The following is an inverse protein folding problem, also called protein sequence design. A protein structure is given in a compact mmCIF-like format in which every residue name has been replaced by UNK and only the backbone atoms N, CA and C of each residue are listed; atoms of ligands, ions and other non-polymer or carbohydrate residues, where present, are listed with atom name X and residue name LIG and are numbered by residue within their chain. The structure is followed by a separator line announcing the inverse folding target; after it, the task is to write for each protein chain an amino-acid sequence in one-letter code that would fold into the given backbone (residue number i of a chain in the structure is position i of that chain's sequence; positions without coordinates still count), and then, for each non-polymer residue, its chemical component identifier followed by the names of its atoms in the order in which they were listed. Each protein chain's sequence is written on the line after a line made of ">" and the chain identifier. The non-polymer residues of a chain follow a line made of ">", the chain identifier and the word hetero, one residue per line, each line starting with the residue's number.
data_IF_669123197369
#
_entry.id   IF_669123197369
#
_cell.length_a   1.000
_cell.length_b   1.000
_cell.length_c   1.000
_cell.angle_alpha   90.00
_cell.angle_beta   90.00
_cell.angle_gamma   90.00
#
_symmetry.space_group_name_H-M   'P 1'
#
loop_
_entity.id
_entity.type
_entity.pdbx_description
1 polymer ?
#
# COMPACT_ATOMS: atom_id res chain seq x y z
N UNK A 1 -10.87 34.14 -62.70
CA UNK A 1 -11.81 35.13 -62.48
C UNK A 1 -13.12 35.36 -63.13
N UNK A 2 -13.78 35.43 -63.10
CA UNK A 2 -14.31 36.13 -61.18
C UNK A 2 -15.62 34.51 -61.40
N UNK A 3 -15.70 34.31 -59.95
CA UNK A 3 -16.17 35.19 -58.27
C UNK A 3 -18.09 35.49 -58.30
N UNK A 4 -18.65 34.88 -57.87
CA UNK A 4 -19.73 35.35 -56.81
C UNK A 4 -20.21 33.94 -56.13
N UNK A 5 -19.97 33.62 -54.93
CA UNK A 5 -20.23 34.27 -53.81
C UNK A 5 -21.68 34.49 -53.18
N UNK A 6 -21.99 33.64 -52.51
CA UNK A 6 -23.22 34.35 -51.45
C UNK A 6 -23.09 33.84 -50.08
N UNK A 7 -22.47 34.31 -49.54
CA UNK A 7 -22.60 33.78 -48.09
C UNK A 7 -23.72 34.43 -47.57
N UNK A 8 -23.78 34.18 -46.13
CA UNK A 8 -25.07 35.06 -44.98
C UNK A 8 -26.33 34.24 -44.80
N UNK A 9 -26.89 33.95 -43.36
CA UNK A 9 -26.40 34.92 -42.27
C UNK A 9 -27.07 33.67 -40.88
N UNK A 10 -26.34 33.81 -39.73
CA UNK A 10 -26.30 33.61 -38.37
C UNK A 10 -28.26 34.21 -38.14
N UNK A 11 -28.65 33.15 -37.29
CA UNK A 11 -29.43 33.67 -36.48
C UNK A 11 -28.96 33.25 -34.79
N UNK A 12 -28.51 33.98 -34.39
CA UNK A 12 -28.68 34.04 -32.33
C UNK A 12 -30.34 34.08 -32.16
N UNK A 13 -30.38 33.47 -31.07
CA UNK A 13 -31.70 33.43 -30.10
C UNK A 13 -30.60 33.16 -28.82
N UNK A 14 -31.05 34.81 -27.94
CA UNK A 14 -30.52 34.24 -27.04
C UNK A 14 -31.99 34.88 -26.14
N UNK A 15 -32.13 34.36 -24.88
CA UNK A 15 -32.73 34.46 -23.34
C UNK A 15 -34.24 34.13 -23.78
N UNK A 16 -35.00 33.18 -22.60
CA UNK A 16 -36.35 32.84 -22.17
C UNK A 16 -35.97 31.81 -21.21
N UNK A 17 -35.72 32.27 -19.88
CA UNK A 17 -35.82 31.44 -18.87
C UNK A 17 -37.26 30.81 -18.39
N UNK A 18 -37.41 29.80 -17.73
CA UNK A 18 -38.78 29.38 -17.51
C UNK A 18 -38.39 28.51 -16.65
N UNK A 19 -38.22 28.39 -15.45
CA UNK A 19 -38.03 27.21 -14.82
C UNK A 19 -39.37 26.51 -14.00
N UNK A 20 -39.00 24.97 -14.75
CA UNK A 20 -39.93 24.34 -13.76
C UNK A 20 -39.49 23.19 -12.92
N UNK A 21 -39.29 23.68 -11.78
CA UNK A 21 -38.55 22.02 -10.80
C UNK A 21 -40.09 21.16 -10.94
N UNK A 22 -39.72 20.08 -11.14
CA UNK A 22 -40.78 19.27 -10.59
C UNK A 22 -39.78 17.94 -9.64
N UNK A 23 -39.62 18.51 -8.85
CA UNK A 23 -38.64 17.30 -7.96
C UNK A 23 -39.64 16.38 -7.62
N UNK A 24 -39.31 15.15 -8.42
CA UNK A 24 -39.76 13.52 -8.19
C UNK A 24 -38.33 13.45 -7.03
N UNK A 25 -39.03 13.08 -5.95
CA UNK A 25 -38.00 12.41 -4.74
C UNK A 25 -38.01 10.56 -5.33
N UNK A 26 -37.12 10.27 -5.33
CA UNK A 26 -36.12 9.01 -5.18
C UNK A 26 -35.50 9.10 -4.28
N UNK A 27 -35.56 9.32 -3.37
CA UNK A 27 -34.42 8.75 -2.19
C UNK A 27 -34.03 7.67 -2.17
N UNK A 28 -32.99 7.23 -2.87
CA UNK A 28 -32.20 5.78 -3.01
C UNK A 28 -31.40 6.11 -1.68
N UNK A 29 -31.74 5.61 -0.43
CA UNK A 29 -31.30 5.83 0.63
C UNK A 29 -29.99 4.56 0.32
N UNK A 30 -28.68 5.26 -0.37
CA UNK A 30 -27.49 4.06 -0.24
C UNK A 30 -27.30 3.87 0.95
N UNK A 31 -27.70 2.70 1.48
CA UNK A 31 -26.83 2.28 2.94
C UNK A 31 -25.87 2.02 2.83
N UNK A 32 -25.16 2.97 3.38
CA UNK A 32 -23.55 3.21 3.53
C UNK A 32 -23.49 2.45 4.69
N UNK A 33 -23.29 0.84 4.52
CA UNK A 33 -22.53 -0.08 5.72
C UNK A 33 -21.04 0.36 5.35
N UNK A 34 -21.04 1.42 6.42
CA UNK A 34 -19.83 2.18 7.23
C UNK A 34 -19.23 1.01 7.29
N UNK A 35 -18.58 0.67 6.76
CA UNK A 35 -17.18 -0.54 7.49
C UNK A 35 -16.35 -0.26 8.59
N UNK A 36 -16.70 0.26 9.73
CA UNK A 36 -15.72 0.89 10.47
C UNK A 36 -14.50 -0.30 10.49
N UNK A 37 -13.78 0.92 10.18
CA UNK A 37 -12.01 0.36 10.80
C UNK A 37 -12.53 0.50 12.04
N UNK A 38 -12.75 -1.39 12.28
CA UNK A 38 -12.49 -2.12 12.97
C UNK A 38 -10.90 -1.63 13.84
N UNK A 39 -9.89 -0.78 14.61
CA UNK A 39 -8.94 -0.92 15.12
C UNK A 39 -9.07 -2.40 15.77
N UNK A 40 -8.79 -3.04 15.28
CA UNK A 40 -8.99 -4.58 16.28
C UNK A 40 -8.33 -4.10 17.75
N UNK A 41 -9.48 -4.55 18.31
CA UNK A 41 -8.79 -4.78 20.16
C UNK A 41 -8.06 -5.52 20.30
N UNK A 42 -6.66 -5.60 19.95
CA UNK A 42 -5.47 -5.97 20.19
C UNK A 42 -5.11 -6.38 21.59
N UNK A 43 -4.75 -7.37 22.31
CA UNK A 43 -4.34 -7.95 23.23
C UNK A 43 -3.21 -9.30 23.57
N UNK A 44 -2.33 -8.99 24.31
CA UNK A 44 -1.61 -10.08 24.67
C UNK A 44 -2.03 -11.84 23.73
N UNK A 45 -3.25 -11.89 23.72
CA UNK A 45 -3.51 -13.29 23.30
C UNK A 45 -4.00 -13.31 21.93
N UNK A 46 -3.51 -12.34 21.07
CA UNK A 46 -3.37 -12.04 20.21
C UNK A 46 -2.18 -12.37 19.09
N UNK A 47 -1.10 -12.11 20.05
CA UNK A 47 0.40 -12.69 19.79
C UNK A 47 0.95 -13.96 19.91
N UNK A 48 1.30 -14.57 19.27
CA UNK A 48 1.96 -16.23 19.64
C UNK A 48 3.41 -15.94 20.22
N UNK A 49 4.35 -15.00 20.68
CA UNK A 49 5.84 -15.04 20.69
C UNK A 49 5.64 -13.48 21.38
N UNK A 50 6.21 -13.06 22.37
CA UNK A 50 6.58 -11.83 22.67
C UNK A 50 6.96 -10.59 21.80
N UNK A 51 8.10 -11.71 21.27
CA UNK A 51 8.43 -10.49 20.12
C UNK A 51 7.24 -9.72 18.97
N UNK A 52 6.35 -10.37 18.91
CA UNK A 52 5.46 -10.29 17.89
C UNK A 52 4.86 -8.61 19.00
N UNK A 53 4.40 -9.20 19.95
CA UNK A 53 3.39 -8.19 20.61
C UNK A 53 5.03 -6.60 20.63
N UNK A 54 6.06 -7.33 21.07
CA UNK A 54 6.90 -5.92 21.43
C UNK A 54 7.16 -5.23 20.31
N UNK A 55 6.99 -5.70 18.64
CA UNK A 55 6.79 -5.00 17.32
C UNK A 55 5.85 -4.41 16.88
N UNK A 56 4.52 -4.78 17.62
CA UNK A 56 3.57 -4.28 17.63
C UNK A 56 3.34 -2.88 18.75
N UNK A 57 4.27 -3.12 20.15
CA UNK A 57 4.13 -1.97 20.72
C UNK A 57 5.28 -0.77 20.33
N UNK A 58 5.95 -0.85 19.88
CA UNK A 58 6.86 -0.43 18.86
C UNK A 58 6.65 0.48 17.67
N UNK A 59 5.57 -0.35 17.21
CA UNK A 59 5.05 0.30 16.18
C UNK A 59 4.00 1.35 16.76
N UNK A 60 3.05 0.86 17.84
CA UNK A 60 1.92 2.15 18.32
C UNK A 60 2.55 2.74 19.40
N UNK A 61 2.68 3.83 19.41
CA UNK A 61 3.07 4.98 20.42
C UNK A 61 2.06 5.33 21.78
N UNK A 62 2.18 5.30 22.93
CA UNK A 62 1.71 5.20 23.83
C UNK A 62 0.90 3.82 24.58
N UNK A 63 0.87 2.60 23.82
CA UNK A 63 0.66 1.43 24.11
C UNK A 63 -0.80 1.59 24.17
N UNK A 64 -1.60 1.85 22.69
CA UNK A 64 -3.14 1.96 23.04
C UNK A 64 -3.79 0.34 23.43
N UNK A 65 -3.32 -0.75 22.67
CA UNK A 65 -3.48 -2.22 22.87
C UNK A 65 -3.31 -2.23 24.29
N UNK A 66 -2.52 -1.37 25.05
CA UNK A 66 -2.25 -2.16 26.61
C UNK A 66 -1.43 -3.18 26.55
N UNK A 67 -0.57 -3.79 25.88
CA UNK A 67 0.44 -4.96 25.47
C UNK A 67 1.60 -4.50 26.77
N UNK A 68 2.00 -3.34 27.25
CA UNK A 68 2.72 -2.91 28.14
C UNK A 68 2.42 -2.12 29.43
N UNK A 69 1.03 -3.19 29.84
CA UNK A 69 0.39 -2.58 31.31
C UNK A 69 1.06 -1.88 32.59
N UNK A 70 2.32 -2.42 32.39
CA UNK A 70 3.37 -1.65 33.65
C UNK A 70 4.72 -1.11 33.38
N UNK A 71 4.79 -1.10 31.70
CA UNK A 71 5.00 0.72 31.50
C UNK A 71 6.51 0.29 31.02
N UNK A 72 7.06 -0.68 31.10
CA UNK A 72 8.39 -1.07 31.44
C UNK A 72 9.31 -1.32 30.08
N UNK A 73 8.58 -1.01 28.72
CA UNK A 73 9.28 -0.91 27.91
C UNK A 73 8.57 -2.26 26.82
N UNK A 74 8.23 -3.57 27.62
CA UNK A 74 8.46 -5.00 27.44
C UNK A 74 6.73 -5.60 26.88
N UNK A 75 6.28 -5.83 26.07
CA UNK A 75 5.02 -5.76 25.84
C UNK A 75 4.88 -7.63 26.47
N UNK A 76 3.98 -8.02 26.61
CA UNK A 76 3.40 -9.20 26.77
C UNK A 76 4.28 -10.13 27.33
N UNK A 77 5.22 -9.98 28.20
CA UNK A 77 6.14 -10.69 29.02
C UNK A 77 6.54 -12.04 28.88
N UNK A 78 4.68 -12.48 29.17
CA UNK A 78 4.43 -14.12 29.68
C UNK A 78 4.26 -14.50 28.56
N UNK A 79 4.02 -14.26 27.41
CA UNK A 79 4.21 -15.28 26.21
C UNK A 79 5.65 -15.68 25.91
N UNK A 80 5.51 -16.79 25.02
CA UNK A 80 7.13 -17.35 24.59
C UNK A 80 8.22 -16.16 24.03
N UNK A 81 9.15 -16.79 24.47
CA UNK A 81 10.14 -16.20 23.00
C UNK A 81 10.11 -17.18 21.93
N UNK A 82 10.67 -15.65 20.79
CA UNK A 82 10.69 -16.64 19.42
C UNK A 82 11.69 -17.44 19.28
N UNK A 83 11.50 -18.61 18.85
CA UNK A 83 13.25 -19.45 18.23
C UNK A 83 13.37 -18.73 16.78
N UNK A 84 14.70 -17.75 17.27
CA UNK A 84 15.68 -16.98 16.29
C UNK A 84 15.97 -17.65 15.12
N UNK A 85 15.13 -16.61 14.07
CA UNK A 85 14.98 -17.54 12.72
C UNK A 85 16.09 -16.54 12.00
N UNK A 86 16.79 -17.22 11.87
CA UNK A 86 18.29 -16.83 10.40
C UNK A 86 17.73 -16.26 9.36
N UNK A 87 18.14 -15.60 8.70
CA UNK A 87 17.92 -15.00 7.42
C UNK A 87 18.68 -15.91 6.01
N UNK A 88 17.25 -16.24 5.06
CA UNK A 88 17.95 -17.26 4.12
C UNK A 88 19.54 -16.45 3.37
N UNK A 89 20.46 -17.41 3.77
CA UNK A 89 21.80 -17.17 3.28
C UNK A 89 22.36 -17.25 1.72
N UNK A 90 21.25 -18.00 1.30
CA UNK A 90 21.33 -18.17 -0.02
C UNK A 90 21.27 -17.40 -1.51
N UNK A 91 20.34 -16.78 -1.00
CA UNK A 91 19.44 -15.68 -1.73
C UNK A 91 20.16 -14.80 -1.95
N UNK A 92 20.14 -13.68 -3.39
CA UNK A 92 20.92 -13.17 -3.68
C UNK A 92 19.80 -11.59 -3.74
N UNK A 93 20.59 -10.89 -2.79
CA UNK A 93 20.18 -9.13 -2.05
C UNK A 93 20.16 -8.48 -3.34
N UNK A 94 18.96 -7.50 -3.26
CA UNK A 94 19.01 -6.65 -4.75
C UNK A 94 18.09 -5.53 -3.81
N UNK A 95 18.76 -4.17 -4.65
CA UNK A 95 17.60 -3.29 -3.84
C UNK A 95 16.50 -2.96 -4.71
N UNK A 96 15.84 -2.42 -3.82
CA UNK A 96 13.97 -1.68 -4.52
C UNK A 96 14.47 -0.47 -3.97
N UNK A 97 13.67 -0.19 -5.29
CA UNK A 97 13.90 1.29 -5.49
C UNK A 97 12.22 2.04 -5.13
N UNK A 98 12.31 2.87 -4.80
CA UNK A 98 10.73 3.50 -4.09
C UNK A 98 10.64 4.83 -5.38
N UNK A 99 9.55 5.06 -5.96
CA UNK A 99 9.04 6.15 -6.56
C UNK A 99 7.60 6.24 -6.30
N UNK A 100 7.29 8.03 -6.17
CA UNK A 100 6.30 8.27 -5.63
C UNK A 100 5.70 9.54 -7.46
N UNK A 101 4.52 9.14 -7.41
CA UNK A 101 3.73 10.15 -8.39
C UNK A 101 2.50 11.45 -7.65
N UNK A 102 2.95 12.68 -7.30
CA UNK A 102 1.27 13.54 -7.58
C UNK A 102 0.52 13.50 -8.51
N UNK A 103 0.99 12.72 -9.79
CA UNK A 103 0.17 12.83 -10.98
C UNK A 103 -1.09 11.58 -10.64
N UNK A 104 -0.65 10.79 -10.04
CA UNK A 104 -1.57 9.34 -9.87
C UNK A 104 -1.78 8.95 -8.77
N UNK A 105 -2.58 10.28 -8.29
CA UNK A 105 -3.11 10.56 -7.02
C UNK A 105 -2.45 10.45 -5.68
N UNK A 106 -1.41 10.56 -5.76
CA UNK A 106 0.23 10.06 -4.47
C UNK A 106 0.34 8.41 -5.16
N UNK A 107 0.49 7.90 -6.01
CA UNK A 107 0.67 6.85 -6.37
C UNK A 107 1.80 6.47 -5.51
N UNK A 108 2.57 5.69 -5.11
CA UNK A 108 3.88 4.84 -5.01
C UNK A 108 3.88 3.49 -5.68
N UNK A 109 5.15 3.28 -6.16
CA UNK A 109 5.68 1.03 -6.70
C UNK A 109 7.17 1.42 -6.05
N UNK A 110 7.30 -0.16 -6.09
CA UNK A 110 8.37 -0.27 -5.67
C UNK A 110 8.98 -1.37 -7.27
N UNK A 111 10.45 -1.09 -7.94
CA UNK A 111 10.80 -1.99 -8.52
C UNK A 111 12.33 -2.43 -8.03
N UNK A 112 12.55 -3.98 -8.11
CA UNK A 112 13.80 -4.40 -8.19
C UNK A 112 14.50 -4.15 -9.83
N UNK A 113 13.70 -4.01 -10.75
CA UNK A 113 14.69 -4.32 -12.00
C UNK A 113 15.24 -2.58 -12.34
N UNK A 114 16.53 -2.58 -12.51
CA UNK A 114 17.45 -1.95 -12.33
C UNK A 114 17.37 -0.23 -13.55
N UNK A 115 16.71 -1.73 -14.81
CA UNK A 115 16.72 -0.92 -16.39
C UNK A 115 15.69 0.06 -16.45
N UNK A 116 14.34 -0.89 -15.65
CA UNK A 116 12.89 0.02 -15.00
C UNK A 116 13.48 1.83 -14.33
N UNK A 117 14.35 0.87 -13.39
CA UNK A 117 14.38 2.76 -12.47
C UNK A 117 15.35 3.24 -13.62
N UNK A 118 15.88 2.80 -13.95
CA UNK A 118 17.10 3.96 -14.81
C UNK A 118 15.90 4.48 -16.08
N UNK A 119 15.39 4.02 -16.39
CA UNK A 119 14.46 4.59 -17.61
C UNK A 119 13.09 5.65 -16.74
N UNK A 120 13.25 5.23 -15.82
CA UNK A 120 11.86 6.44 -15.42
C UNK A 120 13.14 7.42 -14.82
N UNK A 121 13.87 6.90 -13.89
CA UNK A 121 15.00 8.37 -13.68
C UNK A 121 15.61 8.91 -14.64
N UNK A 122 15.34 8.93 -15.89
CA UNK A 122 16.04 9.31 -17.03
C UNK A 122 15.33 10.67 -17.59
N UNK A 123 13.69 9.94 -17.66
CA UNK A 123 12.73 10.44 -18.28
C UNK A 123 11.66 10.75 -18.65
N UNK A 124 11.04 10.13 -17.35
CA UNK A 124 9.42 10.23 -17.17
C UNK A 124 9.66 11.14 -16.05
N UNK A 125 8.08 12.34 -16.40
CA UNK A 125 8.06 13.64 -15.42
C UNK A 125 6.93 13.30 -14.53
N UNK A 126 6.37 12.09 -15.00
CA UNK A 126 4.99 11.40 -13.75
C UNK A 126 5.56 10.58 -12.56
N UNK A 127 6.63 10.86 -12.09
CA UNK A 127 7.30 9.82 -11.16
C UNK A 127 8.42 10.56 -10.43
N UNK A 128 8.41 10.64 -9.02
CA UNK A 128 9.93 11.00 -8.80
C UNK A 128 9.77 10.05 -7.89
N UNK A 129 11.82 9.95 -8.21
CA UNK A 129 12.08 8.80 -7.44
C UNK A 129 12.67 9.39 -6.09
N UNK A 130 12.01 8.45 -5.12
CA UNK A 130 12.77 8.43 -3.43
C UNK A 130 13.51 8.12 -2.91
N UNK A 131 14.20 7.09 -3.74
CA UNK A 131 15.42 6.61 -3.05
C UNK A 131 15.32 4.96 -3.18
N UNK A 132 16.71 4.61 -2.77
CA UNK A 132 16.71 2.51 -2.32
C UNK A 132 15.64 2.97 -1.32
N UNK A 133 14.67 2.28 -0.91
CA UNK A 133 13.43 1.95 0.03
C UNK A 133 14.34 1.09 0.94
N UNK A 134 14.80 0.09 0.49
CA UNK A 134 15.24 -1.42 0.91
C UNK A 134 16.14 -2.20 0.25
N UNK A 135 16.78 -3.39 1.21
CA UNK A 135 16.78 -4.30 -0.12
C UNK A 135 16.10 -5.32 0.29
N UNK A 136 15.91 -6.48 -0.99
CA UNK A 136 15.21 -7.55 -0.73
C UNK A 136 16.21 -9.01 -1.16
N UNK A 137 15.44 -10.09 -1.08
CA UNK A 137 15.57 -11.31 -1.81
C UNK A 137 15.36 -11.17 -3.04
N UNK A 138 16.38 -11.62 -3.89
CA UNK A 138 15.72 -11.87 -5.42
C UNK A 138 15.06 -13.05 -6.29
N UNK A 139 14.29 -13.26 -7.00
CA UNK A 139 13.51 -14.39 -7.22
C UNK A 139 14.45 -15.36 -8.15
N UNK A 140 14.36 -16.59 -8.20
CA UNK A 140 15.34 -17.75 -8.68
C UNK A 140 14.80 -17.64 -10.06
N UNK A 141 13.62 -16.85 -10.82
CA UNK A 141 12.67 -16.99 -11.36
C UNK A 141 11.92 -18.48 -11.91
N UNK A 142 11.58 -19.17 -10.70
CA UNK A 142 10.72 -20.03 -10.49
C UNK A 142 10.45 -19.76 -9.14
N UNK A 143 10.55 -18.56 -8.49
CA UNK A 143 10.05 -18.12 -7.46
C UNK A 143 10.83 -17.77 -6.02
N UNK A 144 10.44 -17.96 -4.63
CA UNK A 144 11.39 -18.01 -3.60
C UNK A 144 11.64 -18.81 -2.73
N UNK A 145 12.68 -19.60 -3.05
CA UNK A 145 12.93 -20.87 -2.61
C UNK A 145 13.62 -19.70 -0.87
N UNK A 146 13.26 -20.63 0.17
CA UNK A 146 13.76 -20.05 1.55
C UNK A 146 12.97 -19.03 1.90
N UNK A 147 12.58 -18.55 0.83
CA UNK A 147 11.81 -17.09 1.26
C UNK A 147 10.19 -17.16 0.99
N UNK A 148 9.09 -16.04 0.94
CA UNK A 148 7.57 -15.78 0.95
C UNK A 148 8.03 -14.70 -0.74
N UNK A 149 7.36 -15.00 -1.62
CA UNK A 149 7.00 -14.39 -2.89
C UNK A 149 6.33 -13.14 -2.35
N UNK A 150 6.64 -11.64 -2.86
CA UNK A 150 6.00 -10.50 -2.63
C UNK A 150 5.02 -10.24 -4.34
N UNK A 151 4.06 -10.83 -4.35
CA UNK A 151 3.13 -10.26 -5.39
C UNK A 151 2.54 -9.08 -5.64
N UNK A 152 3.56 -8.86 -6.96
CA UNK A 152 2.95 -7.18 -7.78
C UNK A 152 2.08 -7.22 -8.71
N UNK A 153 0.68 -5.99 -7.94
CA UNK A 153 -0.59 -5.98 -8.71
C UNK A 153 -0.48 -4.21 -9.31
N UNK A 154 -0.66 -4.08 -10.57
CA UNK A 154 -1.28 -2.56 -11.08
C UNK A 154 -2.89 -2.81 -11.49
N UNK A 155 -3.16 -1.55 -11.02
CA UNK A 155 -4.31 -1.07 -10.75
C UNK A 155 -5.06 0.10 -11.98
N UNK A 156 -5.33 -0.05 -12.98
CA UNK A 156 -5.48 1.11 -14.47
C UNK A 156 -6.48 2.06 -13.66
N UNK A 157 -7.32 1.31 -13.44
CA UNK A 157 -8.61 1.98 -12.84
C UNK A 157 -8.26 2.87 -11.57
N UNK A 158 -7.19 2.23 -10.23
CA UNK A 158 -6.43 3.14 -9.20
C UNK A 158 -5.34 4.07 -9.19
N UNK A 159 -5.02 3.69 -10.65
CA UNK A 159 -3.75 4.13 -10.80
C UNK A 159 -2.66 3.90 -10.05
N UNK A 160 -2.84 2.95 -9.80
CA UNK A 160 -1.67 2.31 -8.16
C UNK A 160 -1.37 0.92 -8.17
N UNK A 161 -0.19 0.55 -7.47
CA UNK A 161 0.28 -0.81 -7.40
C UNK A 161 -0.45 -1.35 -6.22
N UNK A 162 -0.11 -2.80 -5.80
CA UNK A 162 -0.46 -3.31 -4.53
C UNK A 162 -0.02 -4.16 -4.48
N UNK A 163 0.64 -4.74 -3.58
CA UNK A 163 1.61 -5.81 -2.90
C UNK A 163 1.23 -5.97 -1.99
N UNK A 164 1.87 -7.88 -1.89
CA UNK A 164 0.95 -8.47 -0.86
C UNK A 164 2.15 -9.69 -0.72
N UNK A 165 2.68 -10.42 0.63
CA UNK A 165 3.25 -11.47 1.00
C UNK A 165 2.13 -12.43 0.76
N UNK A 166 0.84 -12.42 1.28
CA UNK A 166 -0.08 -13.66 1.34
C UNK A 166 -0.38 -14.40 -0.09
N UNK A 167 -0.06 -15.07 -0.18
CA UNK A 167 -1.00 -16.09 -1.18
C UNK A 167 -2.56 -16.08 -1.60
N UNK A 168 -3.23 -16.19 -0.60
CA UNK A 168 -4.42 -16.31 -0.63
C UNK A 168 -4.95 -14.76 -1.18
N UNK A 169 -4.05 -13.75 -0.46
CA UNK A 169 -5.03 -12.76 -0.60
C UNK A 169 -4.67 -12.24 -2.29
N UNK A 170 -3.62 -12.97 -3.01
CA UNK A 170 -3.27 -12.62 -4.46
C UNK A 170 -3.81 -13.60 -4.98
N UNK A 171 -4.34 -14.94 -4.74
CA UNK A 171 -5.05 -16.05 -5.46
C UNK A 171 -6.52 -15.22 -5.14
N UNK A 172 -6.88 -14.09 -4.66
CA UNK A 172 -8.61 -14.49 -4.02
C UNK A 172 -8.72 -13.00 -5.63
N UNK A 173 -7.30 -11.83 -5.53
CA UNK A 173 -7.33 -10.71 -6.08
C UNK A 173 -7.52 -11.36 -7.51
N UNK A 174 -6.50 -12.60 -8.12
CA UNK A 174 -6.23 -12.54 -9.26
C UNK A 174 -7.78 -12.77 -10.07
N UNK A 175 -8.43 -13.97 -9.26
CA UNK A 175 -10.06 -14.93 -9.35
C UNK A 175 -11.37 -13.94 -8.87
N UNK A 176 -10.96 -12.82 -8.54
CA UNK A 176 -12.16 -12.44 -7.92
C UNK A 176 -12.31 -10.93 -8.00
N UNK A 177 -10.90 -10.13 -8.60
CA UNK A 177 -11.19 -8.87 -8.72
C UNK A 177 -10.68 -8.38 -10.26
N UNK A 178 -11.38 -7.86 -11.26
CA UNK A 178 -10.93 -7.87 -12.54
C UNK A 178 -10.45 -6.57 -12.39
N UNK A 179 -10.27 -5.82 -11.40
CA UNK A 179 -9.62 -4.21 -11.52
C UNK A 179 -8.28 -4.30 -11.31
N UNK A 180 -7.53 -5.50 -10.70
CA UNK A 180 -6.14 -5.71 -10.68
C UNK A 180 -5.48 -6.40 -11.65
N UNK A 181 -4.86 -6.00 -12.62
CA UNK A 181 -3.44 -7.00 -13.39
C UNK A 181 -2.40 -7.51 -12.31
N UNK A 182 -2.29 -8.97 -12.42
CA UNK A 182 -1.16 -9.57 -11.92
C UNK A 182 0.50 -8.78 -12.74
N UNK A 183 1.04 -8.79 -12.07
CA UNK A 183 2.41 -8.49 -12.54
C UNK A 183 3.52 -9.19 -12.53
N UNK A 184 3.81 -10.17 -11.60
CA UNK A 184 4.41 -11.12 -10.92
C UNK A 184 4.59 -11.12 -9.11
N UNK A 185 6.28 -11.81 -9.40
CA UNK A 185 6.69 -11.70 -7.90
C UNK A 185 7.82 -10.13 -7.97
N UNK A 186 7.07 -9.31 -7.44
CA UNK A 186 8.24 -8.35 -7.46
C UNK A 186 9.65 -8.77 -6.58
N UNK A 187 9.89 -9.25 -5.39
CA UNK A 187 10.76 -9.76 -4.82
C UNK A 187 10.18 -10.60 -4.01
N UNK A 188 11.15 -10.93 -3.13
CA UNK A 188 11.08 -12.12 -2.04
C UNK A 188 11.23 -11.61 -0.77
N UNK A 189 10.65 -11.66 0.20
CA UNK A 189 10.70 -11.45 2.03
C UNK A 189 10.60 -12.34 2.69
N UNK A 190 10.79 -12.21 4.07
CA UNK A 190 9.85 -12.80 5.37
C UNK A 190 8.98 -12.15 5.58
N UNK A 191 7.75 -13.62 5.91
CA UNK A 191 6.68 -13.13 6.64
C UNK A 191 6.76 -13.19 8.13
N UNK A 192 8.12 -13.29 8.34
CA UNK A 192 8.50 -13.91 10.16
C UNK A 192 9.70 -12.99 10.56
N UNK A 193 9.80 -11.86 10.83
CA UNK A 193 10.80 -11.60 11.38
C UNK A 193 12.16 -12.27 11.57
N UNK A 194 13.59 -11.93 11.42
CA UNK A 194 14.54 -12.34 10.82
C UNK A 194 15.60 -11.76 11.47
N UNK A 195 16.84 -11.86 11.84
CA UNK A 195 17.26 -11.27 12.54
C UNK A 195 18.48 -10.51 11.52
N UNK A 196 18.11 -9.09 12.47
CA UNK A 196 18.27 -8.15 11.05
C UNK A 196 17.87 -7.59 10.14
N UNK A 197 16.14 -8.01 9.85
CA UNK A 197 15.41 -7.79 8.94
C UNK A 197 14.57 -6.39 9.45
N UNK A 198 14.03 -5.47 8.24
CA UNK A 198 13.62 -4.26 8.52
C UNK A 198 12.22 -4.58 8.06
N UNK A 199 10.90 -4.21 8.74
CA UNK A 199 9.79 -4.30 8.73
C UNK A 199 8.71 -3.43 7.45
N UNK A 200 7.97 -3.57 6.94
CA UNK A 200 7.17 -2.94 6.03
C UNK A 200 6.30 -3.05 6.75
N UNK A 201 5.98 -1.74 6.74
CA UNK A 201 4.24 -1.57 7.26
C UNK A 201 3.21 -1.21 5.88
N UNK A 202 2.24 -2.06 6.24
CA UNK A 202 1.11 -1.47 5.24
C UNK A 202 -0.01 -0.50 6.11
N UNK A 203 -0.64 0.12 5.61
CA UNK A 203 -1.43 1.20 5.38
C UNK A 203 -2.76 1.42 4.66
N UNK A 204 -4.08 1.59 5.43
CA UNK A 204 -4.85 2.13 3.88
C UNK A 204 -5.22 3.25 4.13
N UNK A 205 -5.66 3.81 3.07
CA UNK A 205 -6.50 5.06 3.32
C UNK A 205 -7.89 4.58 2.69
N UNK A 206 -8.74 4.93 3.22
CA UNK A 206 -10.37 4.55 2.72
C UNK A 206 -10.59 6.20 2.06
N UNK A 207 -10.13 7.17 1.89
CA UNK A 207 -10.34 8.48 1.64
C UNK A 207 -9.22 8.84 -0.10
N UNK A 208 -8.14 7.69 -0.17
CA UNK A 208 -7.50 7.10 -1.32
C UNK A 208 -8.00 5.97 -2.30
N UNK A 209 -8.96 5.35 -1.32
CA UNK A 209 -8.92 3.62 -1.82
C UNK A 209 -8.09 3.15 -2.08
N UNK A 210 -6.83 2.99 -1.75
CA UNK A 210 -5.43 2.28 -1.96
C UNK A 210 -4.43 2.33 -0.97
N UNK A 211 -3.36 1.35 -0.82
CA UNK A 211 -2.57 1.08 0.60
C UNK A 211 -1.13 2.05 0.36
N UNK A 212 -0.87 2.15 1.30
CA UNK A 212 0.47 2.74 1.32
C UNK A 212 1.54 1.67 2.25
N UNK A 213 2.70 1.88 1.26
CA UNK A 213 3.79 0.74 1.98
C UNK A 213 5.29 1.27 2.68
N UNK A 214 5.63 1.41 3.68
CA UNK A 214 7.02 1.96 4.05
C UNK A 214 7.62 0.76 5.02
N UNK A 215 9.11 1.06 4.43
CA UNK A 215 10.60 0.51 5.82
C UNK A 215 11.01 1.34 6.60
N UNK A 216 10.46 2.20 6.59
CA UNK A 216 10.97 3.76 7.61
C UNK A 216 9.94 3.78 8.58
N UNK A 217 10.49 3.16 9.60
CA UNK A 217 9.90 3.40 10.91
C UNK A 217 9.50 4.74 11.54
N UNK A 218 10.15 5.72 11.33
CA UNK A 218 9.59 7.03 11.44
C UNK A 218 8.90 7.40 10.48
N UNK A 219 8.54 7.57 9.35
CA UNK A 219 7.42 7.49 8.08
C UNK A 219 6.11 7.04 8.53
N UNK A 220 6.46 5.79 9.00
CA UNK A 220 5.20 4.65 9.71
C UNK A 220 4.99 5.62 10.91
N UNK A 221 5.86 5.46 11.76
CA UNK A 221 5.12 6.31 13.06
C UNK A 221 4.41 7.62 12.74
N UNK A 222 4.87 8.61 11.83
CA UNK A 222 4.59 9.72 11.85
C UNK A 222 2.94 9.44 10.89
N UNK A 223 2.83 9.12 9.76
CA UNK A 223 1.55 8.71 9.38
C UNK A 223 0.45 8.08 10.84
N UNK A 224 1.12 7.37 11.57
CA UNK A 224 -0.10 7.10 12.57
C UNK A 224 -0.22 7.91 13.97
N UNK A 225 0.75 8.86 13.70
CA UNK A 225 0.36 10.34 14.86
C UNK A 225 -0.11 11.83 14.38
N UNK A 226 0.23 11.68 13.00
CA UNK A 226 -0.15 12.62 12.53
C UNK A 226 -0.93 12.89 10.69
N UNK A 227 -1.62 11.67 10.69
CA UNK A 227 -2.37 11.84 9.12
C UNK A 227 -3.06 10.82 9.12
N UNK A 228 -4.74 11.55 9.59
CA UNK A 228 -6.18 10.80 10.21
C UNK A 228 -6.26 9.56 8.32
N UNK A 229 -5.89 10.32 7.42
CA UNK A 229 -6.22 9.52 5.96
C UNK A 229 -5.80 7.95 6.12
N UNK A 230 -4.79 7.74 6.82
CA UNK A 230 -3.87 6.46 6.86
C UNK A 230 -4.22 5.75 8.27
N UNK A 231 -4.98 4.60 7.73
CA UNK A 231 -5.07 3.56 8.82
C UNK A 231 -4.00 2.69 8.51
N UNK A 232 -3.27 2.35 9.68
CA UNK A 232 -2.20 1.19 9.93
C UNK A 232 -3.10 -0.22 9.69
N UNK A 233 -2.70 -0.75 9.16
CA UNK A 233 -3.22 -2.30 9.43
C UNK A 233 -2.24 -3.40 10.06
N UNK A 234 -1.62 -3.60 9.22
CA UNK A 234 0.18 -4.59 9.83
C UNK A 234 1.26 -4.10 9.47
N UNK A 235 2.42 -4.63 10.28
CA UNK A 235 3.58 -5.00 9.30
C UNK A 235 3.24 -6.10 8.38
N UNK A 236 3.21 -5.87 6.90
CA UNK A 236 3.17 -6.93 6.01
C UNK A 236 4.15 -7.51 5.72
N UNK A 237 5.55 -7.58 5.67
CA UNK A 237 6.63 -8.28 5.79
C UNK A 237 7.30 -7.83 6.52
N UNK A 238 8.51 -8.49 6.19
CA UNK A 238 10.22 -8.33 6.44
C UNK A 238 11.09 -8.35 5.61
N UNK A 239 12.16 -7.73 5.23
CA UNK A 239 12.68 -7.18 4.12
C UNK A 239 14.34 -7.21 4.63
N UNK A 240 14.99 -6.79 3.90
CA UNK A 240 16.25 -6.98 4.14
C UNK A 240 17.32 -5.39 4.45
N UNK A 241 17.50 -4.92 5.24
CA UNK A 241 17.50 -3.33 5.67
C UNK A 241 18.45 -2.86 4.26
#
# INVERSE_FOLDING_TARGET
>A
MPRDDKGVLVRQFRRGMAVLVVAAIAFVTASSVASAAMGVDLNCSDFRYRQDAQDHLDAFAGDPDGLDRDGDGIACEWLPSRPVSQPPSSLAVVPVWRFWSPGFNNAHFFTTNAAESAHIRAGDPNWRYEGQAFAAYAPDGQGCDAATAVYRFYSVRFQSHFFTASQAEADNIRLNDSNWAYEGIAYCATTEKVVGSTAVYRFWSPGFGKHFFTASAAEAAHLRANDQNWNFERIAYYVVP
#
